data_IF_637834817699
#
_entry.id   IF_637834817699
#
_cell.length_a   1.000
_cell.length_b   1.000
_cell.length_c   1.000
_cell.angle_alpha   90.00
_cell.angle_beta   90.00
_cell.angle_gamma   90.00
#
_symmetry.space_group_name_H-M   'P 1'
#
loop_
_entity.id
_entity.type
_entity.pdbx_description
1 polymer ?
#
# COMPACT_ATOMS: atom_id res chain seq x y z
N UNK A 1 19.39 1.35 18.32
CA UNK A 1 18.80 0.30 18.81
C UNK A 1 17.61 -0.22 17.57
N UNK A 2 18.69 -0.91 17.01
CA UNK A 2 17.71 -1.25 15.53
C UNK A 2 16.60 -2.50 16.09
N UNK A 3 15.43 -2.47 15.88
CA UNK A 3 14.24 -3.22 15.59
C UNK A 3 14.84 -4.67 15.68
N UNK A 4 15.05 -5.88 15.82
CA UNK A 4 16.01 -6.77 15.59
C UNK A 4 14.45 -7.90 15.13
N UNK A 5 13.45 -7.55 14.07
CA UNK A 5 12.31 -8.69 14.53
C UNK A 5 12.05 -7.48 13.42
N UNK A 6 12.32 -6.68 12.52
CA UNK A 6 11.20 -6.21 11.11
C UNK A 6 11.63 -7.11 10.13
N UNK A 7 10.96 -7.14 9.28
CA UNK A 7 10.98 -7.56 7.72
C UNK A 7 10.44 -6.72 6.89
N UNK A 8 11.45 -6.56 5.80
CA UNK A 8 11.19 -5.84 4.68
C UNK A 8 11.23 -6.43 2.96
N UNK A 9 10.16 -6.35 2.76
CA UNK A 9 9.30 -6.84 1.16
C UNK A 9 9.17 -6.03 -0.11
N UNK A 10 10.11 -5.42 -0.58
CA UNK A 10 10.06 -4.76 -1.57
C UNK A 10 9.89 -5.56 -3.40
N UNK A 11 9.14 -4.91 -4.03
CA UNK A 11 8.84 -4.99 -5.65
C UNK A 11 9.41 -3.64 -6.31
N UNK A 12 9.42 -3.24 -7.08
CA UNK A 12 9.71 -2.85 -8.35
C UNK A 12 9.20 -0.99 -7.84
N UNK A 13 7.90 -0.80 -7.47
CA UNK A 13 7.51 0.54 -6.96
C UNK A 13 7.82 0.56 -5.71
N UNK A 14 7.27 -0.23 -4.70
CA UNK A 14 7.48 0.09 -3.64
C UNK A 14 8.09 -1.11 -2.03
N UNK A 15 8.54 -0.73 -0.75
CA UNK A 15 8.37 -1.46 -0.06
C UNK A 15 7.85 -1.54 1.28
N UNK A 16 7.50 -2.83 1.59
CA UNK A 16 6.82 -2.59 2.72
C UNK A 16 7.37 -3.34 4.54
N UNK A 17 7.30 -2.95 4.64
CA UNK A 17 7.93 -3.28 6.18
C UNK A 17 6.90 -3.78 7.12
N UNK A 18 7.13 -4.71 7.48
CA UNK A 18 6.43 -5.48 8.89
C UNK A 18 7.05 -5.67 10.10
N UNK A 19 6.48 -5.28 10.63
CA UNK A 19 6.88 -5.43 12.24
C UNK A 19 5.88 -6.15 13.42
N UNK A 20 6.05 -7.23 13.22
CA UNK A 20 5.24 -8.11 14.32
C UNK A 20 5.27 -7.70 15.65
N UNK A 21 6.08 -7.07 16.03
CA UNK A 21 6.36 -6.65 18.00
C UNK A 21 5.33 -5.73 17.90
N UNK A 22 4.71 -4.62 16.91
CA UNK A 22 3.56 -3.84 17.33
C UNK A 22 2.38 -4.49 17.07
N UNK A 23 2.29 -5.81 15.98
CA UNK A 23 1.19 -6.34 15.77
C UNK A 23 -0.13 -6.57 16.61
N UNK A 24 -1.01 -6.03 16.89
CA UNK A 24 -2.33 -6.05 17.91
C UNK A 24 -2.78 -7.25 17.04
N UNK A 25 -2.69 -8.17 15.81
CA UNK A 25 -3.53 -9.30 15.31
C UNK A 25 -4.62 -8.37 14.98
N UNK A 26 -5.16 -7.56 14.24
CA UNK A 26 -6.91 -7.24 14.04
C UNK A 26 -6.96 -7.70 12.72
N UNK A 27 -6.41 -8.36 12.09
CA UNK A 27 -6.98 -8.99 11.06
C UNK A 27 -7.56 -8.04 9.58
N UNK A 28 -7.44 -6.99 9.36
CA UNK A 28 -8.15 -5.90 8.82
C UNK A 28 -7.09 -5.98 7.86
N UNK A 29 -5.51 -6.13 7.58
CA UNK A 29 -4.69 -5.58 6.83
C UNK A 29 -4.91 -6.49 6.11
N UNK A 30 -4.49 -8.39 6.43
CA UNK A 30 -4.10 -9.48 5.36
C UNK A 30 -5.67 -10.21 4.60
N UNK A 31 -6.63 -10.04 5.76
CA UNK A 31 -7.88 -10.65 5.53
C UNK A 31 -8.51 -9.77 3.90
N UNK A 32 -8.47 -8.37 3.79
CA UNK A 32 -8.52 -7.51 3.15
C UNK A 32 -7.62 -7.84 1.67
N UNK A 33 -6.52 -8.52 1.55
CA UNK A 33 -6.06 -8.62 0.51
C UNK A 33 -5.13 -9.81 0.60
N UNK A 34 -5.64 -11.10 0.69
CA UNK A 34 -5.33 -12.21 1.09
C UNK A 34 -3.97 -13.15 -0.34
N UNK A 35 -4.21 -12.47 -1.61
CA UNK A 35 -3.06 -13.02 -2.61
C UNK A 35 -1.79 -12.15 -1.97
N UNK A 36 -1.61 -11.27 -1.20
CA UNK A 36 -0.31 -10.30 -0.92
C UNK A 36 -0.25 -11.08 0.08
N UNK A 37 -1.04 -11.09 1.09
CA UNK A 37 -0.85 -11.34 2.53
C UNK A 37 -1.22 -12.64 3.29
N UNK A 38 -0.59 -13.76 3.39
CA UNK A 38 -0.80 -15.36 3.56
C UNK A 38 -0.04 -15.62 4.87
N UNK A 39 -0.74 -15.64 5.93
CA UNK A 39 -0.18 -16.63 7.34
C UNK A 39 0.57 -17.87 7.10
N UNK A 40 0.06 -18.87 6.25
CA UNK A 40 0.30 -20.07 5.90
C UNK A 40 1.08 -20.05 4.95
N UNK A 41 1.74 -18.78 4.13
CA UNK A 41 2.85 -19.26 2.98
C UNK A 41 4.31 -18.78 3.61
N UNK A 42 5.24 -18.49 2.97
CA UNK A 42 6.68 -18.31 3.24
C UNK A 42 7.24 -18.29 1.65
N UNK A 43 7.45 -17.17 1.54
CA UNK A 43 7.47 -16.06 2.29
C UNK A 43 5.66 -15.40 2.61
N UNK A 44 5.37 -14.56 3.85
CA UNK A 44 4.20 -14.43 4.15
C UNK A 44 3.51 -13.13 3.20
N UNK A 45 4.65 -12.29 3.08
CA UNK A 45 3.84 -11.14 2.30
C UNK A 45 4.23 -11.53 0.49
N UNK A 46 3.52 -11.83 -0.46
CA UNK A 46 3.80 -11.92 -2.18
C UNK A 46 3.49 -10.34 -2.72
N UNK A 47 4.35 -9.55 -2.53
CA UNK A 47 4.51 -8.46 -3.39
C UNK A 47 3.87 -8.43 -4.93
N UNK A 48 4.13 -9.42 -5.60
CA UNK A 48 3.44 -9.56 -7.00
C UNK A 48 1.77 -10.05 -6.77
N UNK A 49 1.25 -10.54 -5.93
CA UNK A 49 0.17 -10.46 -5.53
C UNK A 49 -1.00 -9.73 -5.67
N UNK A 50 -0.96 -8.28 -6.17
CA UNK A 50 -1.45 -7.43 -6.38
C UNK A 50 -0.58 -6.14 -6.60
N UNK A 51 -1.30 -4.91 -7.45
CA UNK A 51 -0.51 -4.02 -7.67
C UNK A 51 -0.50 -2.93 -6.71
N UNK A 52 0.72 -1.93 -6.57
CA UNK A 52 1.05 -1.33 -5.40
C UNK A 52 0.12 -0.38 -4.63
N UNK A 53 -0.94 0.04 -5.69
CA UNK A 53 -2.44 0.53 -5.01
C UNK A 53 -2.71 -0.14 -3.70
N UNK A 54 -3.00 -1.22 -4.95
CA UNK A 54 -3.89 -2.09 -3.90
C UNK A 54 -3.02 -2.69 -2.40
N UNK A 55 -1.64 -2.97 -2.14
CA UNK A 55 -1.16 -3.28 -1.46
C UNK A 55 -1.01 -2.39 -0.79
N UNK A 56 -0.91 -0.81 -0.74
CA UNK A 56 -0.59 0.41 0.05
C UNK A 56 -2.24 0.74 0.95
N UNK A 57 -2.98 0.35 0.21
CA UNK A 57 -4.71 0.78 0.74
C UNK A 57 -4.53 -0.87 1.95
N UNK A 58 -4.40 -1.78 1.80
CA UNK A 58 -4.38 -2.77 2.38
C UNK A 58 -3.15 -2.61 3.41
N UNK A 59 -2.40 -1.85 3.53
CA UNK A 59 -1.35 -1.76 4.28
C UNK A 59 -2.46 -0.36 5.27
N UNK A 60 -2.75 0.26 4.64
CA UNK A 60 -3.60 1.68 5.33
C UNK A 60 -4.69 1.40 6.45
N UNK A 61 -5.06 0.43 5.96
CA UNK A 61 -6.04 -0.48 6.99
C UNK A 61 -5.47 -1.02 8.32
N UNK A 62 -4.19 -0.92 9.15
CA UNK A 62 -3.47 -1.93 10.09
C UNK A 62 -3.84 -0.55 10.86
N UNK A 63 -4.56 -0.95 11.87
CA UNK A 63 -4.50 0.12 13.05
C UNK A 63 -3.16 0.57 14.13
N UNK A 64 -2.39 -0.35 14.34
CA UNK A 64 -1.36 -0.61 14.89
C UNK A 64 -0.45 0.03 13.80
N UNK A 65 -0.18 0.03 13.07
CA UNK A 65 1.26 0.16 12.49
C UNK A 65 2.15 -0.74 12.07
N UNK A 66 1.71 -1.60 12.39
CA UNK A 66 2.69 -2.75 12.02
C UNK A 66 2.71 -3.33 10.67
N UNK A 67 2.04 -2.68 9.66
CA UNK A 67 2.28 -2.71 8.09
C UNK A 67 2.81 -1.32 7.90
N UNK A 68 3.75 -1.10 7.34
CA UNK A 68 4.31 0.34 6.77
C UNK A 68 4.63 0.26 5.28
N UNK A 69 4.74 1.38 4.23
CA UNK A 69 5.37 1.49 2.60
C UNK A 69 6.17 2.50 2.87
N UNK A 70 6.82 2.55 2.01
CA UNK A 70 7.76 3.20 1.25
C UNK A 70 7.58 3.50 -0.46
N UNK A 71 7.90 4.17 -1.11
CA UNK A 71 8.27 4.18 -2.38
C UNK A 71 9.88 4.48 -2.75
N UNK A 72 9.98 3.42 -3.43
CA UNK A 72 11.40 3.06 -3.92
C UNK A 72 11.72 4.30 -4.78
N UNK A 73 12.93 4.59 -4.59
CA UNK A 73 13.20 5.63 -5.80
C UNK A 73 13.56 5.31 -7.47
N UNK A 74 12.88 4.31 -7.97
CA UNK A 74 13.09 3.74 -8.87
C UNK A 74 12.26 4.17 -9.73
N UNK A 75 11.91 5.75 -10.24
CA UNK A 75 11.20 5.54 -11.60
C UNK A 75 9.94 6.38 -11.31
N UNK A 76 9.25 7.07 -12.12
CA UNK A 76 8.17 8.20 -11.73
C UNK A 76 6.56 7.42 -11.92
N UNK A 77 6.09 7.90 -10.81
CA UNK A 77 4.91 7.94 -10.36
C UNK A 77 4.46 8.26 -11.62
N UNK A 78 3.64 8.50 -12.75
CA UNK A 78 2.86 8.87 -13.74
C UNK A 78 1.12 9.01 -13.02
N UNK A 79 0.87 9.75 -12.07
CA UNK A 79 -0.48 10.31 -11.59
C UNK A 79 -1.21 10.52 -12.85
N UNK A 80 -1.48 10.15 -13.74
CA UNK A 80 -2.62 10.15 -14.32
C UNK A 80 -4.05 8.78 -14.36
N UNK A 81 -5.47 9.10 -13.64
CA UNK A 81 -6.26 9.04 -14.60
C UNK A 81 -7.66 9.50 -13.21
N UNK A 82 -8.81 10.31 -13.59
CA UNK A 82 -8.96 11.47 -14.03
C UNK A 82 -9.87 12.61 -12.99
N UNK A 83 -10.21 13.61 -12.78
CA UNK A 83 -10.60 14.12 -14.01
C UNK A 83 -10.94 16.05 -13.25
N UNK A 84 -9.86 16.50 -14.62
CA UNK A 84 -10.13 17.96 -14.59
C UNK A 84 -10.17 18.46 -16.00
N UNK A 85 -11.46 18.48 -16.66
CA UNK A 85 -11.55 19.24 -17.71
C UNK A 85 -12.63 20.50 -17.09
N UNK A 86 -12.35 21.53 -16.70
CA UNK A 86 -13.06 23.06 -17.14
C UNK A 86 -13.94 23.01 -17.79
N UNK A 87 -15.07 23.74 -17.86
CA UNK A 87 -16.12 24.31 -18.53
C UNK A 87 -16.10 25.63 -18.31
N UNK A 88 -14.91 26.87 -18.36
CA UNK A 88 -15.68 28.04 -17.91
C UNK A 88 -16.65 28.87 -19.37
N UNK A 89 -17.76 28.91 -19.37
CA UNK A 89 -18.16 29.94 -20.40
C UNK A 89 -19.77 30.52 -19.97
N UNK A 90 -20.00 31.61 -19.17
CA UNK A 90 -20.94 32.24 -18.80
C UNK A 90 -21.40 32.91 -20.20
N UNK A 91 -22.99 32.53 -20.18
CA UNK A 91 -23.82 32.83 -21.26
C UNK A 91 -24.92 33.56 -20.56
N UNK A 92 -24.91 35.00 -20.22
CA UNK A 92 -25.46 36.10 -20.05
C UNK A 92 -26.66 35.96 -21.23
N UNK A 93 -27.55 35.46 -21.37
CA UNK A 93 -28.81 35.95 -22.29
C UNK A 93 -30.73 36.04 -21.42
N UNK A 94 -31.06 37.00 -21.45
CA UNK A 94 -32.45 37.31 -21.25
C UNK A 94 -32.44 38.79 -20.35
#
# INVERSE_FOLDING_TARGET
MDSMGEKRYSNEEITVVWKPEVCIHSTNCWKSLLPVFDPRKRPWVNMAGATSDKIMAAVDKCPSGALSYFANDAGPRMEEVADSTHVPINHSDA
#
